data_IF_985546636373
#
_entry.id   IF_985546636373
#
_cell.length_a   1.000
_cell.length_b   1.000
_cell.length_c   1.000
_cell.angle_alpha   90.00
_cell.angle_beta   90.00
_cell.angle_gamma   90.00
#
_symmetry.space_group_name_H-M   'P 1'
#
loop_
_entity.id
_entity.type
_entity.pdbx_description
1 polymer ?
#
# COMPACT_ATOMS: atom_id res chain seq x y z
N UNK A 1 -10.15 28.05 -16.40
CA UNK A 1 -10.99 26.30 -16.25
C UNK A 1 -12.42 25.97 -16.55
N UNK A 2 -13.10 25.39 -16.68
CA UNK A 2 -14.55 25.38 -16.86
C UNK A 2 -14.44 24.09 -15.77
N UNK A 3 -15.26 24.41 -14.46
CA UNK A 3 -15.18 23.01 -13.42
C UNK A 3 -15.96 21.53 -14.17
N UNK A 4 -15.54 20.73 -13.91
CA UNK A 4 -16.60 19.21 -14.74
C UNK A 4 -17.60 19.20 -13.64
N UNK A 5 -18.65 18.89 -13.99
CA UNK A 5 -19.73 18.99 -12.97
C UNK A 5 -19.84 17.53 -12.68
N UNK A 6 -20.15 16.95 -11.37
CA UNK A 6 -21.07 15.19 -11.25
C UNK A 6 -21.61 14.80 -12.12
N UNK A 7 -23.18 15.88 -12.17
CA UNK A 7 -24.29 15.95 -12.98
C UNK A 7 -23.97 16.19 -14.67
N UNK A 8 -22.84 17.07 -14.73
CA UNK A 8 -22.75 16.92 -16.11
C UNK A 8 -22.11 15.21 -16.55
N UNK A 9 -20.81 14.95 -16.06
CA UNK A 9 -20.29 13.58 -16.58
C UNK A 9 -21.40 12.57 -16.26
N UNK A 10 -22.40 12.48 -15.38
CA UNK A 10 -23.20 11.54 -15.08
C UNK A 10 -24.63 11.07 -16.59
N UNK A 11 -25.07 12.81 -17.08
CA UNK A 11 -25.42 13.01 -18.32
C UNK A 11 -24.34 12.84 -19.33
N UNK A 12 -23.35 13.01 -19.74
CA UNK A 12 -22.15 12.15 -20.55
C UNK A 12 -21.98 10.72 -20.95
N UNK A 13 -22.49 10.13 -19.30
CA UNK A 13 -22.05 8.76 -19.39
C UNK A 13 -23.44 7.89 -20.44
N UNK A 14 -24.74 8.19 -19.92
CA UNK A 14 -25.57 8.05 -20.13
C UNK A 14 -26.33 8.17 -21.40
N UNK A 15 -25.81 9.49 -22.21
CA UNK A 15 -26.17 9.81 -23.65
C UNK A 15 -24.86 8.53 -24.30
N UNK A 16 -23.90 8.50 -24.32
CA UNK A 16 -22.62 7.46 -24.49
C UNK A 16 -23.45 5.97 -24.43
N UNK A 17 -23.91 5.66 -23.31
CA UNK A 17 -24.18 4.15 -22.92
C UNK A 17 -25.62 4.39 -24.01
N UNK A 18 -26.61 5.32 -24.15
CA UNK A 18 -27.95 4.89 -24.93
C UNK A 18 -27.65 5.05 -26.52
N UNK A 19 -26.32 5.67 -26.67
CA UNK A 19 -26.01 5.73 -28.19
C UNK A 19 -25.06 4.32 -28.64
N UNK A 20 -24.35 3.62 -27.72
CA UNK A 20 -23.96 2.31 -27.86
C UNK A 20 -24.76 1.10 -27.81
N UNK A 21 -26.05 1.38 -27.36
CA UNK A 21 -26.99 0.26 -27.44
C UNK A 21 -28.10 0.75 -28.50
N UNK A 22 -28.20 1.56 -29.02
CA UNK A 22 -28.17 2.12 -30.79
C UNK A 22 -27.64 1.56 -31.89
N UNK A 23 -26.81 1.57 -31.62
CA UNK A 23 -25.73 1.05 -32.74
C UNK A 23 -25.59 -0.55 -33.00
N UNK A 24 -25.87 -1.49 -34.16
CA UNK A 24 -26.18 -2.74 -34.41
C UNK A 24 -24.43 -3.45 -33.80
N UNK A 25 -23.65 -2.79 -34.14
CA UNK A 25 -22.26 -3.09 -33.56
C UNK A 25 -20.98 -2.27 -32.88
N UNK A 26 -21.77 -1.88 -31.55
CA UNK A 26 -21.42 -1.29 -30.16
C UNK A 26 -20.79 0.21 -30.82
N UNK A 27 -19.85 0.59 -29.67
CA UNK A 27 -19.34 1.34 -29.75
C UNK A 27 -17.67 0.94 -29.98
N UNK A 28 -16.77 1.93 -30.94
CA UNK A 28 -15.69 1.73 -31.03
C UNK A 28 -15.08 1.71 -30.36
N UNK A 29 -12.89 1.37 -30.33
CA UNK A 29 -12.48 0.61 -28.98
C UNK A 29 -12.01 2.08 -28.30
N UNK A 30 -12.21 3.48 -28.98
CA UNK A 30 -11.89 4.72 -28.35
C UNK A 30 -13.18 5.25 -27.62
N UNK A 31 -14.49 5.45 -27.97
CA UNK A 31 -15.47 5.38 -27.70
C UNK A 31 -15.47 4.98 -26.43
N UNK A 32 -15.49 3.50 -26.13
CA UNK A 32 -15.50 2.23 -25.47
C UNK A 32 -14.96 2.73 -23.56
N UNK A 33 -13.34 2.82 -24.51
CA UNK A 33 -11.85 3.21 -23.65
C UNK A 33 -12.76 4.69 -22.88
N UNK A 34 -13.20 6.16 -23.88
CA UNK A 34 -13.62 6.81 -23.03
C UNK A 34 -15.02 6.66 -22.18
N UNK A 35 -15.84 5.97 -22.79
CA UNK A 35 -16.76 5.67 -21.69
C UNK A 35 -16.28 5.25 -19.97
N UNK A 36 -15.10 4.13 -20.67
CA UNK A 36 -14.47 3.66 -19.11
C UNK A 36 -14.09 4.53 -18.24
N UNK A 37 -13.15 5.45 -19.08
CA UNK A 37 -12.73 6.61 -18.35
C UNK A 37 -13.78 7.67 -17.80
N UNK A 38 -14.51 8.31 -18.32
CA UNK A 38 -15.75 8.88 -17.63
C UNK A 38 -16.34 7.93 -16.62
N UNK A 39 -16.74 6.92 -16.46
CA UNK A 39 -16.97 5.85 -15.25
C UNK A 39 -15.72 5.84 -14.01
N UNK A 40 -14.76 5.76 -14.61
CA UNK A 40 -13.69 6.05 -13.57
C UNK A 40 -13.72 6.95 -13.04
N UNK A 41 -13.72 8.15 -13.23
CA UNK A 41 -13.66 9.46 -12.76
C UNK A 41 -15.21 10.17 -12.41
N UNK A 42 -16.36 9.02 -12.61
CA UNK A 42 -17.23 9.45 -12.03
C UNK A 42 -17.26 8.65 -10.09
N UNK A 43 -17.27 7.34 -10.96
CA UNK A 43 -16.39 6.96 -9.30
C UNK A 43 -15.39 7.32 -8.41
N UNK A 44 -14.96 8.24 -8.82
CA UNK A 44 -13.41 8.99 -8.06
C UNK A 44 -13.97 10.07 -7.48
N UNK A 45 -14.79 10.29 -8.26
CA UNK A 45 -15.75 11.99 -7.43
C UNK A 45 -16.83 11.42 -6.30
N UNK A 46 -17.57 10.16 -6.57
CA UNK A 46 -18.01 9.40 -5.01
C UNK A 46 -17.15 8.35 -4.22
N UNK A 47 -15.90 8.84 -4.11
CA UNK A 47 -15.56 7.53 -3.36
C UNK A 47 -15.47 8.46 -1.84
N UNK A 48 -15.75 8.00 -0.93
CA UNK A 48 -15.64 7.64 0.37
C UNK A 48 -14.61 7.93 1.08
N UNK A 49 -13.62 9.00 1.85
CA UNK A 49 -12.79 8.17 2.32
C UNK A 49 -12.56 7.06 3.37
N UNK A 50 -11.64 6.78 3.35
CA UNK A 50 -11.52 5.47 4.20
C UNK A 50 -11.02 5.76 5.56
N UNK A 51 -10.01 7.04 5.53
CA UNK A 51 -9.79 7.57 7.03
C UNK A 51 -9.02 9.11 6.46
N UNK A 52 -8.44 9.38 7.85
CA UNK A 52 -7.91 11.16 7.34
C UNK A 52 -6.45 11.32 7.68
N UNK A 53 -5.51 11.48 6.71
CA UNK A 53 -3.80 11.81 7.22
C UNK A 53 -3.89 13.19 7.60
N UNK A 54 -2.68 13.21 9.02
CA UNK A 54 -2.63 14.28 8.91
C UNK A 54 -1.18 14.46 8.70
N UNK A 55 -0.96 15.87 7.44
CA UNK A 55 0.55 16.23 7.08
C UNK A 55 1.13 15.96 7.90
N UNK A 56 1.25 16.48 9.21
CA UNK A 56 2.20 17.02 10.28
C UNK A 56 2.89 15.42 11.00
N UNK A 57 2.34 14.78 10.87
CA UNK A 57 2.57 13.46 11.78
C UNK A 57 2.63 12.27 10.74
N UNK A 58 1.90 12.51 9.99
CA UNK A 58 1.58 11.05 8.82
C UNK A 58 0.94 10.11 9.47
N UNK A 59 0.27 9.87 10.82
CA UNK A 59 -0.86 9.15 11.31
C UNK A 59 -2.21 9.72 10.35
N UNK A 60 -3.20 8.36 10.36
CA UNK A 60 -3.80 8.04 9.45
C UNK A 60 -4.97 7.88 10.85
N UNK A 61 -6.19 8.96 10.58
CA UNK A 61 -6.98 8.44 12.27
C UNK A 61 -8.43 8.44 11.16
N UNK A 62 -9.96 7.43 11.72
CA UNK A 62 -10.94 7.85 11.80
C UNK A 62 -11.57 8.82 12.01
N UNK A 63 -12.61 9.19 11.14
CA UNK A 63 -14.05 10.82 12.15
C UNK A 63 -14.26 10.18 13.33
N UNK A 64 -14.26 8.83 13.85
CA UNK A 64 -14.70 8.60 15.16
C UNK A 64 -13.56 8.52 16.04
N UNK A 65 -11.91 8.40 15.95
CA UNK A 65 -11.01 9.04 16.55
C UNK A 65 -10.80 10.12 16.37
N UNK A 66 -10.91 10.87 15.40
CA UNK A 66 -10.43 12.72 15.20
C UNK A 66 -12.04 13.03 14.32
N UNK A 67 -12.75 13.68 15.40
CA UNK A 67 -14.27 14.03 14.72
C UNK A 67 -13.54 15.91 13.73
N UNK A 68 -13.84 15.98 13.31
CA UNK A 68 -13.53 17.25 11.87
C UNK A 68 -12.75 16.73 11.03
N UNK A 69 -12.14 16.16 11.39
CA UNK A 69 -10.66 15.71 9.96
C UNK A 69 -11.28 15.93 8.80
N UNK A 70 -12.22 15.96 8.37
CA UNK A 70 -13.07 15.85 7.03
C UNK A 70 -13.00 17.19 6.69
N UNK A 71 -13.04 18.29 7.65
CA UNK A 71 -13.66 19.75 7.87
C UNK A 71 -12.39 20.59 7.79
N UNK A 72 -11.29 19.91 7.97
CA UNK A 72 -9.96 20.88 8.23
C UNK A 72 -8.87 20.71 7.33
N UNK A 73 -9.34 20.82 5.97
CA UNK A 73 -8.57 20.15 4.61
C UNK A 73 -6.56 21.03 5.04
N UNK A 74 -6.53 21.88 5.72
CA UNK A 74 -5.16 22.20 6.26
C UNK A 74 -4.42 21.52 7.07
N UNK A 75 -4.83 20.73 8.04
CA UNK A 75 -4.36 19.69 8.79
C UNK A 75 -4.45 18.31 8.04
N UNK A 76 -5.60 17.92 7.35
CA UNK A 76 -5.83 16.40 7.29
C UNK A 76 -6.03 16.32 5.62
N UNK A 77 -5.50 14.91 5.44
CA UNK A 77 -5.96 14.68 3.77
C UNK A 77 -6.77 13.41 3.70
N UNK A 78 -7.62 13.40 3.00
CA UNK A 78 -8.21 12.49 3.15
C UNK A 78 -7.62 11.26 2.13
N UNK A 79 -7.90 10.10 2.76
CA UNK A 79 -7.12 8.59 2.48
C UNK A 79 -8.07 7.82 1.97
N UNK A 80 -8.54 7.43 0.19
CA UNK A 80 -9.14 6.74 0.02
C UNK A 80 -9.10 5.49 -0.27
N UNK A 81 -10.04 4.42 -0.37
CA UNK A 81 -9.59 2.89 -0.96
C UNK A 81 -9.48 3.27 -2.22
N UNK A 82 -8.06 2.23 -2.69
CA UNK A 82 -7.61 2.19 -4.43
C UNK A 82 -9.61 1.67 -4.84
N UNK A 83 -9.60 1.94 -5.92
CA UNK A 83 -11.24 1.75 -6.42
C UNK A 83 -10.76 0.05 -6.39
N UNK A 84 -11.65 -0.88 -6.24
CA UNK A 84 -10.99 -2.24 -6.15
C UNK A 84 -10.25 -2.56 -7.97
N UNK A 85 -9.27 -2.54 -7.92
CA UNK A 85 -8.74 -2.67 -9.77
C UNK A 85 -9.99 -4.22 -10.08
N UNK A 86 -10.04 -3.60 -11.36
CA UNK A 86 -11.14 -4.40 -12.02
C UNK A 86 -10.11 -6.09 -12.02
N UNK A 87 -10.64 -7.06 -11.36
CA UNK A 87 -9.59 -8.25 -11.25
C UNK A 87 -9.94 -9.25 -12.01
N UNK A 88 -9.63 -8.27 -13.59
CA UNK A 88 -9.77 -9.70 -14.27
C UNK A 88 -8.72 -10.37 -14.53
N UNK A 89 -8.64 -11.09 -13.59
CA UNK A 89 -8.05 -12.76 -13.67
C UNK A 89 -8.29 -13.19 -14.81
N UNK A 90 -7.36 -13.46 -15.59
CA UNK A 90 -7.75 -13.93 -16.90
C UNK A 90 -8.16 -15.53 -16.44
N UNK A 91 -8.59 -16.18 -17.24
CA UNK A 91 -9.06 -17.89 -17.05
C UNK A 91 -7.81 -18.43 -17.00
N UNK A 92 -7.77 -19.79 -16.78
CA UNK A 92 -6.53 -20.28 -16.82
C UNK A 92 -7.11 -21.09 -18.28
N UNK A 93 -6.01 -21.42 -18.99
CA UNK A 93 -6.11 -21.78 -20.24
C UNK A 93 -5.87 -23.19 -19.80
N UNK A 94 -6.70 -24.19 -20.37
CA UNK A 94 -6.74 -25.78 -20.35
C UNK A 94 -5.48 -26.05 -21.21
N UNK A 95 -5.19 -27.27 -20.65
CA UNK A 95 -3.80 -28.18 -21.43
C UNK A 95 -4.26 -29.05 -22.28
N UNK A 96 -4.59 -29.24 -23.87
CA UNK A 96 -4.89 -30.22 -24.31
C UNK A 96 -4.08 -31.32 -24.38
N UNK A 97 -4.49 -32.52 -24.58
CA UNK A 97 -3.27 -33.57 -24.53
C UNK A 97 -3.23 -33.66 -25.87
N UNK A 98 -3.25 -33.18 -26.71
CA UNK A 98 -3.11 -33.57 -28.50
C UNK A 98 -1.90 -33.91 -28.90
N UNK A 99 -0.84 -34.11 -28.97
CA UNK A 99 0.78 -34.40 -29.77
C UNK A 99 1.28 -33.35 -30.21
N UNK A 100 0.81 -32.56 -31.23
CA UNK A 100 1.00 -31.58 -32.04
C UNK A 100 1.02 -30.51 -31.15
N UNK A 101 0.95 -30.18 -29.91
CA UNK A 101 0.59 -29.33 -29.40
C UNK A 101 1.76 -29.05 -28.37
N UNK A 102 3.02 -29.40 -28.41
CA UNK A 102 3.93 -29.17 -27.40
C UNK A 102 4.66 -27.71 -27.34
N UNK A 103 4.32 -26.59 -28.24
CA UNK A 103 4.05 -25.20 -28.48
C UNK A 103 3.12 -25.04 -27.60
N UNK A 104 1.69 -25.13 -27.68
CA UNK A 104 0.69 -24.72 -26.41
C UNK A 104 0.80 -25.22 -25.28
N UNK A 105 1.45 -26.25 -25.04
CA UNK A 105 1.61 -26.76 -23.74
C UNK A 105 2.35 -25.73 -22.95
N UNK A 106 3.54 -24.69 -23.43
CA UNK A 106 4.59 -24.46 -22.93
C UNK A 106 4.12 -22.45 -23.07
N UNK A 107 3.04 -22.42 -23.80
CA UNK A 107 2.27 -21.20 -23.36
C UNK A 107 1.04 -21.31 -22.34
N UNK A 108 0.00 -22.26 -22.26
CA UNK A 108 -0.38 -22.58 -20.68
C UNK A 108 -0.11 -22.85 -20.31
N UNK A 109 1.10 -23.54 -19.92
CA UNK A 109 2.11 -23.59 -18.36
C UNK A 109 2.59 -21.90 -17.91
N UNK A 110 3.19 -21.37 -19.04
CA UNK A 110 3.95 -19.79 -18.68
C UNK A 110 2.85 -18.87 -18.21
N UNK A 111 1.69 -19.35 -18.98
CA UNK A 111 0.73 -18.44 -18.82
C UNK A 111 -0.58 -18.76 -17.19
N UNK A 112 -0.65 -19.66 -17.15
CA UNK A 112 -0.77 -20.38 -15.73
C UNK A 112 0.18 -19.76 -14.48
N UNK A 113 1.53 -20.02 -14.64
CA UNK A 113 2.30 -19.79 -13.67
C UNK A 113 2.30 -18.43 -13.36
N UNK A 114 2.11 -17.48 -14.67
CA UNK A 114 2.45 -15.76 -15.00
C UNK A 114 0.87 -15.18 -14.01
N UNK A 115 -0.36 -16.07 -13.85
CA UNK A 115 -1.75 -16.26 -13.43
C UNK A 115 -1.30 -16.23 -12.11
N UNK A 116 -0.85 -17.63 -11.74
CA UNK A 116 -0.31 -17.35 -10.09
C UNK A 116 0.44 -16.82 -9.70
N UNK A 117 1.55 -16.10 -10.15
CA UNK A 117 2.51 -15.26 -9.34
C UNK A 117 1.46 -14.11 -9.27
N UNK A 118 0.77 -13.55 -10.32
CA UNK A 118 -0.03 -12.25 -9.69
C UNK A 118 -0.90 -12.59 -8.58
N UNK A 119 -2.13 -13.27 -8.94
CA UNK A 119 -2.60 -13.88 -7.26
C UNK A 119 -1.99 -13.60 -6.22
N UNK A 120 -0.71 -14.27 -6.06
CA UNK A 120 0.52 -14.71 -5.03
C UNK A 120 0.77 -12.75 -4.94
N UNK A 121 1.09 -12.07 -5.78
CA UNK A 121 0.85 -10.80 -4.89
C UNK A 121 0.44 -10.20 -4.02
N UNK A 122 -1.09 -10.05 -4.92
CA UNK A 122 -2.08 -9.43 -4.23
C UNK A 122 -2.78 -10.34 -2.82
N UNK A 123 -2.21 -11.40 -2.51
CA UNK A 123 -1.77 -11.81 -0.55
C UNK A 123 -0.92 -11.52 -0.18
N UNK A 124 -0.04 -10.22 -0.15
CA UNK A 124 0.60 -10.28 0.46
C UNK A 124 0.53 -8.29 1.39
N UNK A 125 -0.39 -8.24 1.73
CA UNK A 125 -1.00 -7.44 1.96
C UNK A 125 -0.50 -6.39 3.55
N UNK A 126 0.99 -6.96 3.68
CA UNK A 126 1.34 -6.71 4.82
C UNK A 126 3.01 -6.06 4.93
N UNK A 127 2.86 -5.55 3.41
CA UNK A 127 4.38 -5.00 3.38
C UNK A 127 3.98 -3.35 2.84
N UNK A 128 2.98 -2.53 3.58
CA UNK A 128 2.98 -1.14 3.08
C UNK A 128 2.07 0.22 4.29
N UNK A 129 2.80 -0.31 5.35
CA UNK A 129 2.68 0.30 6.58
C UNK A 129 4.13 0.36 7.64
N UNK A 130 4.82 1.30 6.61
CA UNK A 130 5.88 2.16 7.73
C UNK A 130 6.87 2.38 6.40
N UNK A 131 7.44 3.36 6.70
CA UNK A 131 9.20 4.00 6.29
C UNK A 131 9.72 2.96 6.53
N UNK A 132 9.90 1.71 6.04
CA UNK A 132 11.08 0.82 6.28
C UNK A 132 12.02 1.46 5.27
N UNK A 133 12.73 2.53 5.83
CA UNK A 133 14.30 3.19 4.74
C UNK A 133 15.21 1.81 4.87
N UNK A 134 14.74 1.15 3.42
CA UNK A 134 15.77 -0.56 3.37
C UNK A 134 17.01 -0.49 3.69
N UNK A 135 17.77 0.79 3.48
CA UNK A 135 19.13 0.58 3.90
C UNK A 135 19.35 1.20 5.22
N UNK A 136 18.65 1.28 6.03
CA UNK A 136 18.96 2.06 7.93
C UNK A 136 18.87 0.85 8.30
N UNK A 137 20.01 0.56 9.56
CA UNK A 137 19.88 -0.13 10.27
C UNK A 137 20.33 -0.26 11.54
N UNK A 138 19.45 0.78 12.20
CA UNK A 138 19.09 1.01 13.32
C UNK A 138 17.89 0.30 13.99
N UNK A 139 17.41 0.43 15.26
CA UNK A 139 15.96 -0.55 15.49
C UNK A 139 14.47 0.63 15.73
N UNK A 140 15.28 1.58 15.16
CA UNK A 140 14.05 2.67 14.78
C UNK A 140 13.47 2.90 13.79
N UNK A 141 14.66 2.65 12.29
CA UNK A 141 14.12 2.70 10.97
C UNK A 141 13.80 1.36 11.08
N UNK A 142 14.44 -0.09 10.99
CA UNK A 142 14.06 -0.59 11.07
C UNK A 142 13.61 -1.78 12.72
N UNK A 143 12.23 -1.89 12.48
CA UNK A 143 11.48 -2.95 13.82
C UNK A 143 12.56 -4.59 14.07
N UNK A 144 12.49 -4.79 15.22
CA UNK A 144 13.00 -5.82 15.20
C UNK A 144 11.58 -6.81 15.54
N UNK A 145 11.07 -7.80 14.83
CA UNK A 145 9.61 -8.62 14.72
C UNK A 145 10.03 -10.17 15.58
N UNK A 146 9.25 -10.54 15.41
CA UNK A 146 9.24 -12.17 15.83
C UNK A 146 9.70 -13.10 14.80
N UNK A 147 9.46 -12.54 13.25
CA UNK A 147 10.37 -13.14 12.32
C UNK A 147 11.19 -12.76 11.90
N UNK A 148 11.98 -11.68 12.40
CA UNK A 148 13.28 -10.88 12.12
C UNK A 148 13.94 -10.69 13.09
N UNK A 149 15.07 -12.36 13.32
CA UNK A 149 15.67 -12.24 14.55
C UNK A 149 17.26 -11.70 14.98
N UNK A 150 17.25 -10.36 14.24
CA UNK A 150 18.59 -10.03 13.97
C UNK A 150 19.13 -9.22 15.18
N UNK A 151 20.29 -9.34 15.52
CA UNK A 151 21.37 -8.39 16.38
C UNK A 151 21.38 -6.70 15.82
N UNK A 152 20.45 -5.95 16.47
CA UNK A 152 20.97 -4.79 16.40
C UNK A 152 22.00 -4.07 17.03
N UNK A 153 22.98 -3.96 16.38
CA UNK A 153 24.24 -3.37 17.02
C UNK A 153 24.34 -2.32 16.52
N UNK A 154 25.51 -1.23 17.42
CA UNK A 154 26.14 0.00 16.44
C UNK A 154 26.76 0.02 15.95
N UNK A 155 27.43 0.21 14.60
CA UNK A 155 28.19 0.27 13.74
C UNK A 155 29.17 0.96 13.90
N UNK A 156 29.30 1.46 14.75
CA UNK A 156 30.67 2.47 15.12
C UNK A 156 31.29 1.61 16.70
N UNK A 157 30.77 1.20 17.43
CA UNK A 157 31.05 0.57 18.25
C UNK A 157 30.91 -1.16 18.64
N UNK A 158 30.10 -2.00 17.90
CA UNK A 158 29.41 -2.74 18.33
C UNK A 158 28.76 -2.88 19.32
N UNK A 159 28.63 -1.88 20.04
CA UNK A 159 27.69 -2.41 21.03
C UNK A 159 26.05 -2.42 20.99
N UNK A 160 25.26 -3.43 21.88
CA UNK A 160 23.79 -3.57 21.25
C UNK A 160 23.47 -2.85 22.29
N UNK A 161 23.57 -2.13 23.57
CA UNK A 161 23.09 -1.08 23.98
C UNK A 161 23.70 -0.06 23.71
N UNK A 162 24.39 0.44 22.78
CA UNK A 162 24.33 1.60 22.20
C UNK A 162 23.57 2.71 22.15
N UNK A 163 22.41 3.89 22.54
CA UNK A 163 21.94 4.58 22.44
C UNK A 163 21.96 4.69 20.60
N UNK A 164 22.74 5.18 20.30
CA UNK A 164 23.00 4.74 18.16
C UNK A 164 22.17 3.38 17.53
N UNK A 165 22.74 2.42 18.37
CA UNK A 165 21.98 1.38 17.76
C UNK A 165 20.53 1.42 17.71
N UNK A 166 20.12 1.92 18.80
CA UNK A 166 18.37 2.45 18.69
C UNK A 166 18.11 2.95 17.81
N UNK A 167 18.47 4.16 17.54
CA UNK A 167 18.10 5.26 16.67
C UNK A 167 19.53 5.82 15.73
N UNK A 168 20.37 5.76 14.40
CA UNK A 168 20.96 6.36 14.04
C UNK A 168 21.37 7.67 14.16
N UNK A 169 20.44 8.78 14.49
CA UNK A 169 20.13 10.77 14.88
C UNK A 169 21.52 10.18 16.36
N UNK A 170 21.18 9.33 17.39
CA UNK A 170 21.84 9.36 18.42
C UNK A 170 23.45 8.91 18.22
N UNK A 171 24.03 9.86 19.57
CA UNK A 171 25.34 9.99 19.29
C UNK A 171 26.39 8.10 19.84
N UNK A 172 27.60 7.37 19.54
CA UNK A 172 27.88 6.47 20.06
C UNK A 172 28.09 6.84 20.99
N UNK A 173 27.95 6.32 22.32
CA UNK A 173 28.70 6.46 23.79
C UNK A 173 29.87 5.21 23.86
N UNK A 174 29.90 4.50 22.99
CA UNK A 174 30.75 3.72 22.60
C UNK A 174 30.87 2.85 24.09
N UNK A 175 29.53 2.40 24.71
CA UNK A 175 29.67 1.40 25.83
C UNK A 175 28.16 0.42 25.82
N UNK A 176 28.29 -0.67 26.32
CA UNK A 176 27.72 -1.53 26.61
C UNK A 176 26.76 -1.92 27.46
N UNK A 177 27.11 -0.60 28.37
CA UNK A 177 26.06 -0.88 30.19
C UNK A 177 24.51 -0.45 29.40
N UNK A 178 23.95 -1.19 30.62
CA UNK A 178 22.40 -1.08 30.36
C UNK A 178 21.78 0.56 30.95
N UNK A 179 20.85 1.13 30.42
CA UNK A 179 20.14 2.41 31.25
C UNK A 179 20.63 3.48 30.29
N UNK A 180 21.55 3.22 29.44
CA UNK A 180 21.83 4.68 28.80
C UNK A 180 20.90 5.02 28.30
N UNK A 181 21.01 6.51 28.13
CA UNK A 181 19.53 7.58 27.77
C UNK A 181 19.52 7.06 25.89
N UNK A 182 18.02 6.80 26.10
CA UNK A 182 17.74 6.74 24.98
C UNK A 182 18.42 5.11 23.80
N UNK A 183 18.82 4.49 24.54
CA UNK A 183 19.18 2.80 24.62
C UNK A 183 17.97 2.35 24.66
N UNK A 184 18.01 1.20 23.69
CA UNK A 184 16.53 0.43 23.83
C UNK A 184 16.37 -0.66 25.02
N UNK A 185 17.61 -1.12 25.83
CA UNK A 185 17.79 -1.56 26.97
C UNK A 185 17.62 -0.72 28.15
N UNK A 186 17.01 -0.27 28.84
CA UNK A 186 16.44 0.47 30.33
C UNK A 186 17.37 -0.36 31.79
N UNK A 187 17.41 0.78 32.44
CA UNK A 187 18.70 -0.01 33.78
C UNK A 187 17.43 -0.92 33.90
N UNK A 188 18.27 -1.97 35.28
CA UNK A 188 17.68 -2.70 35.71
C UNK A 188 17.21 -2.13 37.25
N UNK A 189 15.73 -2.74 37.33
CA UNK A 189 14.81 -2.25 38.10
C UNK A 189 15.64 -2.32 39.40
N UNK A 190 15.52 -1.23 40.49
CA UNK A 190 16.41 -1.52 41.81
C UNK A 190 15.63 -2.17 42.49
N UNK A 191 16.41 -3.20 42.76
CA UNK A 191 15.08 -4.60 43.95
C UNK A 191 15.44 -3.56 45.41
N UNK A 192 14.04 -3.01 45.71
CA UNK A 192 13.55 -2.60 46.75
C UNK A 192 14.01 -3.77 48.18
N UNK A 193 15.19 -2.96 48.72
CA UNK A 193 15.55 -3.61 49.97
C UNK A 193 14.61 -3.48 51.34
N UNK A 194 13.42 -4.13 51.08
CA UNK A 194 12.51 -4.17 52.43
C UNK A 194 13.40 -5.02 53.47
#
# INVERSE_FOLDING_TARGET
MSTITKQWLQQKIADMEATRDEIPFGLDEDDSNTLAAMKLALASLEAEAVGYMNRFTGRVFTLEEQPGADTDAQVYVPVYAAPPAPVAVPAAMEMDDDFDSAFEHGKAVGWNAYRAAMLQSFGNSEQLNSPVIPDCWCRTCRPVTFSDSRFVVCPECGNKRCPHANDHRNACTGSNEPGQEGSAYPAAPRQEVK
#
